data_IF_887065274882
#
_entry.id   IF_887065274882
#
_cell.length_a   1.000
_cell.length_b   1.000
_cell.length_c   1.000
_cell.angle_alpha   90.00
_cell.angle_beta   90.00
_cell.angle_gamma   90.00
#
_symmetry.space_group_name_H-M   'P 1'
#
loop_
_entity.id
_entity.type
_entity.pdbx_description
1 polymer ?
#
# COMPACT_ATOMS: atom_id res chain seq x y z
N UNK A 1 -9.18 -13.85 -27.78
CA UNK A 1 -7.61 -13.95 -26.56
C UNK A 1 -7.40 -15.55 -27.18
N UNK A 2 -6.34 -15.58 -27.63
CA UNK A 2 -5.38 -16.93 -28.39
C UNK A 2 -5.10 -18.06 -27.16
N UNK A 3 -4.93 -19.05 -27.43
CA UNK A 3 -4.48 -20.44 -26.84
C UNK A 3 -3.64 -19.92 -26.00
N UNK A 4 -2.39 -19.53 -26.47
CA UNK A 4 -1.04 -19.68 -25.63
C UNK A 4 -1.77 -18.49 -24.41
N UNK A 5 -2.28 -17.12 -24.85
CA UNK A 5 -2.51 -16.43 -23.91
C UNK A 5 -3.49 -16.90 -22.94
N UNK A 6 -4.88 -17.72 -23.02
CA UNK A 6 -5.38 -18.39 -22.45
C UNK A 6 -4.86 -19.19 -21.39
N UNK A 7 -3.92 -20.32 -21.70
CA UNK A 7 -2.85 -21.14 -20.59
C UNK A 7 -1.84 -20.36 -19.54
N UNK A 8 -1.31 -19.08 -20.21
CA UNK A 8 -1.17 -17.63 -19.61
C UNK A 8 -1.44 -17.49 -18.29
N UNK A 9 -2.84 -16.65 -19.23
CA UNK A 9 -3.55 -15.82 -18.22
C UNK A 9 -4.07 -16.99 -16.84
N UNK A 10 -4.30 -18.33 -17.39
CA UNK A 10 -4.81 -19.04 -16.48
C UNK A 10 -4.17 -19.87 -15.39
N UNK A 11 -3.03 -19.99 -15.51
CA UNK A 11 -1.82 -20.04 -14.62
C UNK A 11 -1.43 -18.67 -13.86
N UNK A 12 -1.53 -17.54 -14.13
CA UNK A 12 -2.08 -15.98 -13.64
C UNK A 12 -2.59 -16.43 -12.68
N UNK A 13 -3.89 -16.89 -12.68
CA UNK A 13 -5.34 -16.74 -12.04
C UNK A 13 -4.68 -18.10 -10.75
N UNK A 14 -4.53 -19.09 -10.70
CA UNK A 14 -3.94 -20.37 -10.30
C UNK A 14 -3.08 -19.89 -9.08
N UNK A 15 -1.78 -19.04 -9.99
CA UNK A 15 -0.81 -18.61 -8.31
C UNK A 15 -1.41 -17.33 -7.32
N UNK A 16 -2.38 -16.71 -8.15
CA UNK A 16 -3.11 -15.61 -7.37
C UNK A 16 -4.38 -16.39 -6.25
N UNK A 17 -4.89 -17.34 -6.57
CA UNK A 17 -6.10 -18.51 -6.05
C UNK A 17 -4.96 -18.69 -4.48
N UNK A 18 -3.70 -19.83 -5.44
CA UNK A 18 -2.61 -20.35 -4.28
C UNK A 18 -2.31 -18.88 -3.10
N UNK A 19 -1.85 -17.94 -3.40
CA UNK A 19 -1.28 -16.84 -2.60
C UNK A 19 -2.27 -16.25 -1.62
N UNK A 20 -3.57 -16.27 -1.88
CA UNK A 20 -4.84 -16.20 -1.43
C UNK A 20 -5.40 -16.87 -0.74
N UNK A 21 -4.84 -18.33 -1.00
CA UNK A 21 -5.77 -19.95 0.23
C UNK A 21 -6.82 -19.68 -0.53
N UNK A 22 -7.69 -19.26 -1.72
CA UNK A 22 -8.83 -19.13 -1.97
C UNK A 22 -8.69 -19.66 -3.71
N UNK A 23 -9.93 -20.48 -4.17
CA UNK A 23 -10.60 -21.11 -5.04
C UNK A 23 -10.29 -20.74 -6.31
N UNK A 24 -10.00 -21.01 -7.23
CA UNK A 24 -10.11 -20.18 -8.47
C UNK A 24 -11.28 -19.23 -9.24
N UNK A 25 -12.33 -19.84 -8.75
CA UNK A 25 -13.58 -19.48 -8.72
C UNK A 25 -14.11 -18.00 -8.38
N UNK A 26 -13.77 -18.30 -7.00
CA UNK A 26 -13.56 -17.35 -5.55
C UNK A 26 -12.97 -16.20 -5.70
N UNK A 27 -12.08 -16.18 -7.37
CA UNK A 27 -11.37 -15.01 -7.83
C UNK A 27 -12.21 -13.73 -8.18
N UNK A 28 -13.47 -14.22 -8.62
CA UNK A 28 -14.69 -13.58 -9.59
C UNK A 28 -15.55 -12.97 -8.66
N UNK A 29 -15.55 -13.42 -6.89
CA UNK A 29 -15.79 -12.58 -5.79
C UNK A 29 -15.40 -11.87 -5.03
N UNK A 30 -16.08 -11.14 -3.72
CA UNK A 30 -15.39 -10.72 -3.08
C UNK A 30 -14.99 -11.63 -2.02
N UNK A 31 -13.47 -11.45 -1.95
CA UNK A 31 -12.80 -12.71 -0.21
C UNK A 31 -11.98 -11.46 0.23
N UNK A 32 -11.56 -11.88 1.25
CA UNK A 32 -10.99 -11.34 2.12
C UNK A 32 -9.58 -11.83 1.96
N UNK A 33 -8.43 -10.70 1.85
CA UNK A 33 -7.11 -11.16 1.71
C UNK A 33 -6.84 -11.49 2.69
N UNK A 34 -6.08 -12.36 3.37
CA UNK A 34 -4.88 -13.00 3.97
C UNK A 34 -4.02 -11.77 4.76
N UNK A 35 -3.84 -11.54 6.17
CA UNK A 35 -2.97 -9.82 6.56
C UNK A 35 -1.22 -9.77 5.84
N UNK A 36 -0.85 -11.24 6.18
CA UNK A 36 0.57 -11.82 5.59
C UNK A 36 0.68 -11.57 4.00
N UNK A 37 -0.20 -11.81 3.26
CA UNK A 37 -0.17 -11.64 1.79
C UNK A 37 -0.50 -10.04 1.76
N UNK A 38 -1.39 -9.39 2.19
CA UNK A 38 -1.54 -8.07 2.15
C UNK A 38 0.01 -7.11 2.41
N UNK A 39 0.51 -7.59 3.62
CA UNK A 39 1.80 -7.24 3.59
C UNK A 39 2.74 -7.77 3.20
N UNK A 40 3.08 -8.34 2.76
CA UNK A 40 4.04 -8.23 1.14
C UNK A 40 3.41 -7.73 0.28
N UNK A 41 2.49 -7.74 -0.53
CA UNK A 41 1.94 -6.69 -1.29
C UNK A 41 2.46 -5.53 -1.28
N UNK A 42 1.79 -5.17 -0.09
CA UNK A 42 2.43 -3.42 0.90
C UNK A 42 4.05 -3.44 0.60
N UNK A 43 5.00 -4.02 1.36
CA UNK A 43 5.96 -3.99 0.80
C UNK A 43 6.83 -3.82 -0.69
N UNK A 44 5.77 -5.03 -1.71
CA UNK A 44 6.63 -4.99 -2.91
C UNK A 44 5.69 -3.35 -3.60
N UNK A 45 4.86 -2.79 -2.93
CA UNK A 45 4.77 -1.46 -3.55
C UNK A 45 5.65 -0.32 -3.12
N UNK A 46 5.95 -0.43 -1.72
CA UNK A 46 7.10 0.43 -0.86
C UNK A 46 8.09 0.18 -1.62
N UNK A 47 8.50 -0.81 -2.00
CA UNK A 47 10.17 -0.71 -2.50
C UNK A 47 9.79 -0.58 -4.53
N UNK A 48 8.60 -0.79 -5.06
CA UNK A 48 8.90 -0.10 -6.00
C UNK A 48 9.20 1.37 -6.31
N UNK A 49 9.24 2.37 -5.24
CA UNK A 49 9.44 3.88 -5.33
C UNK A 49 10.05 4.24 -4.59
N UNK A 50 11.34 4.48 -4.59
CA UNK A 50 12.66 5.14 -3.90
C UNK A 50 11.90 6.10 -2.98
N UNK A 51 11.02 6.85 -3.55
CA UNK A 51 10.92 7.80 -2.22
C UNK A 51 9.49 6.99 -1.78
N UNK A 52 8.88 6.13 -1.39
CA UNK A 52 8.26 5.16 -0.65
C UNK A 52 9.01 4.48 0.73
N UNK A 53 10.51 4.42 0.39
CA UNK A 53 11.08 3.79 0.97
C UNK A 53 11.63 4.14 1.77
N UNK A 54 11.81 5.93 1.52
CA UNK A 54 12.64 6.98 2.65
C UNK A 54 11.18 7.37 3.69
N UNK A 55 9.77 6.78 3.67
CA UNK A 55 8.86 7.08 4.41
C UNK A 55 8.68 5.75 5.35
N UNK A 56 8.01 6.21 6.50
CA UNK A 56 6.92 4.94 7.29
C UNK A 56 5.37 4.65 7.36
N UNK A 57 5.39 3.23 6.47
CA UNK A 57 3.92 3.10 6.28
C UNK A 57 3.68 1.64 7.31
N UNK A 58 2.85 2.15 8.37
CA UNK A 58 2.64 1.24 8.85
C UNK A 58 1.20 0.92 8.69
N UNK A 59 1.31 -0.38 9.10
CA UNK A 59 -0.54 -1.19 9.05
C UNK A 59 -0.90 -1.12 10.43
N UNK A 60 -2.29 -0.90 10.76
CA UNK A 60 -3.25 -0.52 11.91
C UNK A 60 -4.29 -1.52 11.36
N UNK A 61 -4.87 -1.91 12.59
CA UNK A 61 -6.54 -2.73 12.45
C UNK A 61 -7.51 -1.57 12.51
N UNK A 62 -7.01 -0.63 13.23
CA UNK A 62 -8.27 0.43 13.42
C UNK A 62 -8.31 1.22 12.47
N UNK A 63 -9.75 1.49 12.04
CA UNK A 63 -9.93 2.52 10.86
C UNK A 63 -9.48 3.96 11.53
N UNK A 64 -9.83 4.38 12.58
CA UNK A 64 -9.62 5.83 13.03
C UNK A 64 -8.57 5.47 14.39
N UNK A 65 -8.01 6.72 15.01
CA UNK A 65 -7.26 6.71 16.09
C UNK A 65 -6.66 7.34 16.13
N UNK A 66 -5.87 7.63 17.43
CA UNK A 66 -4.45 8.25 17.33
C UNK A 66 -3.59 8.05 16.71
N UNK A 67 -2.32 8.83 16.19
CA UNK A 67 -1.07 8.09 15.88
C UNK A 67 -0.08 7.83 17.41
N UNK A 68 -0.22 6.27 17.40
CA UNK A 68 0.65 6.22 17.97
C UNK A 68 2.02 6.46 17.76
N UNK A 69 2.86 7.50 18.23
CA UNK A 69 4.33 8.02 18.03
C UNK A 69 4.94 6.52 18.38
N UNK A 70 5.20 5.63 17.80
CA UNK A 70 6.67 4.79 17.94
C UNK A 70 7.71 5.60 17.29
N UNK A 71 7.47 7.32 16.93
CA UNK A 71 8.98 7.53 16.98
C UNK A 71 9.32 8.85 18.25
N UNK A 72 10.45 8.62 18.27
CA UNK A 72 10.90 9.78 19.37
C UNK A 72 10.75 11.13 18.04
N UNK A 73 10.07 11.62 18.67
CA UNK A 73 9.72 13.11 17.71
C UNK A 73 10.86 13.76 18.31
N UNK A 74 11.18 14.46 19.39
CA UNK A 74 12.12 15.36 19.59
C UNK A 74 13.30 15.03 20.56
N UNK A 75 14.49 15.50 20.70
CA UNK A 75 15.45 15.09 21.80
C UNK A 75 15.22 15.30 23.39
N UNK A 76 15.61 13.62 23.75
CA UNK A 76 15.48 13.52 24.79
C UNK A 76 16.63 14.10 25.86
N UNK A 77 17.80 14.57 25.49
CA UNK A 77 18.96 14.81 26.21
C UNK A 77 18.87 16.25 26.76
N UNK A 78 18.84 16.49 28.22
CA UNK A 78 18.92 17.94 28.69
C UNK A 78 19.47 17.50 29.75
N UNK A 79 20.25 19.07 30.29
CA UNK A 79 20.51 19.04 31.63
C UNK A 79 19.94 20.28 32.96
N UNK A 80 19.96 19.81 33.81
CA UNK A 80 19.06 20.71 34.95
C UNK A 80 19.66 20.54 35.91
N UNK A 81 20.04 22.09 36.55
CA UNK A 81 20.53 22.25 37.82
C UNK A 81 19.89 22.09 39.09
N UNK A 82 20.15 20.32 39.67
CA UNK A 82 19.39 19.68 40.67
C UNK A 82 19.08 20.94 42.21
N UNK A 83 20.06 21.64 41.99
CA UNK A 83 19.50 22.56 43.13
C UNK A 83 19.09 23.75 43.19
N UNK A 84 18.09 24.25 42.05
CA UNK A 84 17.77 25.00 41.66
C UNK A 84 16.20 24.79 41.64
N UNK A 85 15.55 23.69 40.67
CA UNK A 85 14.76 22.82 39.94
C UNK A 85 14.78 21.37 40.18
N UNK A 86 13.86 20.70 40.10
CA UNK A 86 13.86 19.64 39.72
C UNK A 86 13.81 18.76 38.51
N UNK A 87 14.22 17.82 38.02
CA UNK A 87 14.39 17.04 36.71
C UNK A 87 12.77 16.98 36.45
N UNK A 88 12.28 17.81 35.09
CA UNK A 88 10.83 17.58 34.43
C UNK A 88 11.42 16.60 32.92
N UNK A 89 10.89 15.13 33.55
CA UNK A 89 10.89 14.54 32.22
C UNK A 89 9.81 15.14 31.12
N UNK A 90 10.46 15.19 29.96
CA UNK A 90 9.12 15.46 28.80
C UNK A 90 9.29 14.08 27.94
N UNK A 91 7.97 14.12 27.53
CA UNK A 91 7.35 12.71 26.65
C UNK A 91 8.04 12.94 25.56
N UNK A 92 8.84 11.98 24.71
CA UNK A 92 9.07 12.46 23.12
C UNK A 92 8.25 11.48 22.28
N UNK A 93 7.49 10.99 22.92
CA UNK A 93 6.33 9.64 22.09
C UNK A 93 4.83 11.16 22.01
N UNK A 94 5.01 12.10 22.26
CA UNK A 94 3.84 13.10 22.43
C UNK A 94 3.78 13.69 21.48
N UNK A 95 3.06 13.30 20.19
CA UNK A 95 2.77 13.65 18.93
C UNK A 95 1.21 14.45 19.64
N UNK A 96 1.70 15.93 18.69
CA UNK A 96 0.11 16.76 18.91
C UNK A 96 -0.48 15.94 18.35
N UNK A 97 -1.85 16.11 18.91
CA UNK A 97 -3.40 15.33 18.62
C UNK A 97 -4.01 15.06 17.16
N UNK A 98 -2.96 14.31 16.35
CA UNK A 98 -2.86 14.15 14.98
C UNK A 98 -4.16 13.03 14.58
N UNK A 99 -5.43 13.08 14.92
CA UNK A 99 -6.04 12.11 14.55
C UNK A 99 -5.81 11.43 13.17
N UNK A 100 -5.22 9.66 12.49
CA UNK A 100 -6.03 9.39 11.91
C UNK A 100 -7.41 8.82 11.34
N UNK A 101 -7.48 9.44 10.18
CA UNK A 101 -8.72 8.14 9.44
C UNK A 101 -8.36 7.51 8.23
N UNK A 102 -7.96 6.05 7.98
CA UNK A 102 -8.09 5.28 7.32
C UNK A 102 -9.61 5.05 6.21
N UNK A 103 -9.18 5.53 5.28
CA UNK A 103 -10.37 5.66 3.66
C UNK A 103 -9.90 4.58 2.78
N UNK A 104 -11.26 3.91 2.63
CA UNK A 104 -10.82 3.39 1.35
C UNK A 104 -10.76 3.91 -0.06
N UNK A 105 -9.81 3.48 -0.67
CA UNK A 105 -9.46 3.67 -2.06
C UNK A 105 -9.13 2.91 -3.35
N UNK A 106 -9.91 3.03 -4.32
CA UNK A 106 -9.93 1.41 -5.04
C UNK A 106 -8.97 2.10 -6.27
N UNK A 107 -8.04 0.66 -6.73
CA UNK A 107 -7.08 0.63 -7.70
C UNK A 107 -8.11 0.00 -8.83
N UNK A 108 -8.70 0.02 -9.66
CA UNK A 108 -8.78 0.00 -10.72
C UNK A 108 -8.12 -0.42 -12.03
N UNK A 109 -8.04 -1.10 -12.71
CA UNK A 109 -7.69 -1.91 -13.89
C UNK A 109 -8.58 -2.26 -15.16
N UNK A 110 -7.99 -2.03 -16.06
CA UNK A 110 -8.91 -3.16 -17.48
C UNK A 110 -7.97 -2.93 -18.61
N UNK A 111 -7.70 -4.76 -18.74
CA UNK A 111 -6.56 -5.13 -19.64
C UNK A 111 -7.71 -5.46 -20.71
N UNK A 112 -7.17 -5.35 -22.21
CA UNK A 112 -8.15 -5.80 -23.49
C UNK A 112 -7.31 -6.80 -23.56
N UNK A 113 -7.85 -7.73 -24.27
CA UNK A 113 -7.40 -9.24 -24.70
C UNK A 113 -6.39 -8.98 -25.65
N UNK A 114 -6.64 -7.85 -26.89
CA UNK A 114 -5.20 -7.66 -27.60
C UNK A 114 -3.49 -7.01 -27.02
N UNK A 115 -4.20 -6.73 -25.73
CA UNK A 115 -2.92 -6.48 -24.63
C UNK A 115 -2.40 -7.58 -24.47
N UNK A 116 -3.14 -8.04 -23.73
CA UNK A 116 -2.97 -9.75 -22.88
C UNK A 116 -2.07 -10.53 -24.02
N UNK A 117 -2.97 -10.84 -25.55
CA UNK A 117 -2.06 -11.24 -26.28
C UNK A 117 -0.78 -10.82 -26.86
N UNK A 118 -0.85 -9.80 -27.03
CA UNK A 118 0.72 -9.13 -27.00
C UNK A 118 1.91 -9.42 -25.79
N UNK A 119 1.26 -9.38 -25.16
CA UNK A 119 2.02 -9.77 -23.26
C UNK A 119 2.46 -11.29 -23.71
N UNK A 120 1.57 -11.92 -23.57
CA UNK A 120 1.62 -13.11 -23.49
C UNK A 120 2.52 -14.23 -24.74
N UNK A 121 3.47 -13.25 -25.18
CA UNK A 121 4.66 -13.91 -26.12
C UNK A 121 5.92 -13.95 -25.07
N UNK A 122 6.05 -13.21 -24.15
CA UNK A 122 7.26 -12.94 -23.20
C UNK A 122 7.09 -13.87 -21.96
N UNK A 123 7.92 -14.85 -21.79
CA UNK A 123 8.21 -15.88 -20.61
C UNK A 123 7.67 -15.27 -19.23
N UNK A 124 8.06 -13.63 -19.07
CA UNK A 124 8.16 -12.79 -17.92
C UNK A 124 6.73 -12.34 -18.04
N UNK A 125 5.42 -12.90 -18.70
CA UNK A 125 3.59 -12.29 -18.32
C UNK A 125 3.28 -11.75 -17.17
N UNK A 126 3.18 -12.83 -16.03
CA UNK A 126 2.65 -12.42 -14.83
C UNK A 126 3.72 -11.57 -14.42
N UNK A 127 5.13 -11.45 -13.70
CA UNK A 127 5.62 -10.48 -13.76
C UNK A 127 5.66 -9.61 -14.10
N UNK A 128 5.42 -9.15 -15.17
CA UNK A 128 5.90 -7.87 -16.26
C UNK A 128 4.44 -6.89 -16.02
N UNK A 129 2.89 -7.58 -15.71
CA UNK A 129 1.84 -6.94 -15.89
C UNK A 129 1.63 -6.92 -14.21
N UNK A 130 2.44 -7.66 -12.98
CA UNK A 130 2.47 -7.21 -11.41
C UNK A 130 3.26 -6.20 -11.78
N UNK A 131 4.10 -5.58 -11.87
CA UNK A 131 4.95 -5.03 -11.73
C UNK A 131 5.05 -3.41 -12.13
N UNK A 132 4.18 -3.79 -13.33
CA UNK A 132 3.89 -2.68 -14.18
C UNK A 132 2.63 -2.12 -13.24
N UNK A 133 1.79 -3.10 -12.35
CA UNK A 133 0.47 -2.46 -11.85
C UNK A 133 0.86 -1.99 -10.74
N UNK A 134 2.19 -2.71 -9.89
CA UNK A 134 2.42 -2.29 -8.24
C UNK A 134 3.07 -1.10 -8.76
N UNK A 135 3.75 -0.75 -9.54
CA UNK A 135 4.66 0.51 -9.46
C UNK A 135 3.24 1.96 -10.15
N UNK A 136 2.67 1.86 -10.74
CA UNK A 136 1.79 2.47 -10.94
C UNK A 136 1.02 2.76 -9.38
N UNK A 137 0.49 2.09 -8.93
CA UNK A 137 0.04 2.35 -7.53
C UNK A 137 0.69 2.93 -6.46
N UNK A 138 1.86 2.60 -6.18
CA UNK A 138 3.17 3.43 -5.84
C UNK A 138 3.01 5.20 -6.29
N UNK A 139 3.13 5.29 -7.40
CA UNK A 139 3.05 6.08 -7.80
C UNK A 139 1.71 7.21 -7.88
N UNK A 140 0.65 6.49 -8.31
CA UNK A 140 -0.44 6.86 -7.58
C UNK A 140 -0.30 7.52 -6.53
N UNK A 141 -0.39 6.58 -5.34
CA UNK A 141 -0.37 6.75 -3.95
C UNK A 141 0.51 8.47 -3.68
N UNK A 142 1.99 8.34 -4.36
CA UNK A 142 2.76 9.04 -3.64
C UNK A 142 1.66 10.86 -4.53
N UNK A 143 1.47 10.54 -5.86
CA UNK A 143 0.65 12.12 -5.95
C UNK A 143 -0.71 12.06 -5.59
N UNK A 144 -1.47 11.72 -4.63
CA UNK A 144 -2.35 11.73 -3.70
C UNK A 144 -1.80 12.25 -2.59
N UNK A 145 -0.70 11.77 -2.00
CA UNK A 145 -0.09 12.05 -0.99
C UNK A 145 0.37 13.77 -1.01
N UNK A 146 0.69 14.18 -2.25
CA UNK A 146 1.06 15.38 -2.35
C UNK A 146 0.43 16.66 -2.92
N UNK A 147 -0.46 15.77 -3.48
CA UNK A 147 -1.49 16.83 -4.31
C UNK A 147 -2.88 17.05 -3.48
N UNK A 148 -3.25 16.08 -2.11
CA UNK A 148 -4.27 15.98 -2.05
C UNK A 148 -4.81 16.96 -1.31
N UNK A 149 -6.19 17.73 -1.57
CA UNK A 149 -6.50 18.65 -0.37
C UNK A 149 -7.58 18.41 0.43
N UNK A 150 -8.67 17.25 -0.56
CA UNK A 150 -9.83 16.76 -0.13
C UNK A 150 -10.54 15.53 -0.02
N UNK A 151 -11.33 14.82 0.22
CA UNK A 151 -11.49 13.40 0.25
C UNK A 151 -12.73 13.65 -0.41
N UNK A 152 -13.23 13.25 -1.74
CA UNK A 152 -14.58 13.61 -2.11
C UNK A 152 -14.90 11.82 -1.99
N UNK A 153 -16.56 11.55 -2.06
CA UNK A 153 -16.84 10.69 -2.43
C UNK A 153 -16.90 9.60 -3.58
N UNK A 154 -16.74 10.81 -4.63
CA UNK A 154 -16.56 10.53 -6.10
C UNK A 154 -15.54 11.61 -6.68
N UNK A 155 -14.77 11.62 -6.95
CA UNK A 155 -13.18 11.54 -7.49
C UNK A 155 -13.34 12.21 -9.07
N UNK A 156 -13.24 12.99 -9.97
CA UNK A 156 -12.48 12.85 -11.45
C UNK A 156 -10.90 12.82 -11.40
N UNK A 157 -10.70 11.99 -12.15
CA UNK A 157 -8.91 11.24 -12.36
C UNK A 157 -8.74 12.18 -13.46
N UNK A 158 -9.29 12.92 -14.40
CA UNK A 158 -9.28 13.80 -15.40
C UNK A 158 -9.52 15.57 -15.33
N UNK A 159 -8.30 16.06 -14.37
CA UNK A 159 -8.40 17.35 -14.85
C UNK A 159 -6.50 17.48 -15.08
#
# INVERSE_FOLDING_TARGET
>A
MKKKTRFAFNAYLQQLARLNGVEVEELSSKFTVEPSVQQTLEDQIQQSAAFLTMVNIIGVTEQSGQLLGLGVGSTIAGTTDTTTKEREPTDPTVMVDVEYKCEQTNFDTVLTYAKLDLWAKFQDFQVRIRNAIVKRQALDRIMIGFNGVKRAKTSNRGA
#
